data_IF_396579391424
#
_entry.id   IF_396579391424
#
_cell.length_a   1.000
_cell.length_b   1.000
_cell.length_c   1.000
_cell.angle_alpha   90.00
_cell.angle_beta   90.00
_cell.angle_gamma   90.00
#
_symmetry.space_group_name_H-M   'P 1'
#
loop_
_entity.id
_entity.type
_entity.pdbx_description
1 polymer ?
#
# COMPACT_ATOMS: atom_id res chain seq x y z
N UNK A 1 74.59 -33.74 13.36
CA UNK A 1 73.80 -34.81 12.50
C UNK A 1 72.74 -34.57 14.19
N UNK A 2 71.76 -33.88 13.79
CA UNK A 2 70.55 -34.00 14.58
C UNK A 2 69.27 -34.41 14.19
N UNK A 3 68.76 -35.54 14.38
CA UNK A 3 67.52 -35.54 13.60
C UNK A 3 66.34 -35.12 14.40
N UNK A 4 65.75 -34.40 13.17
CA UNK A 4 63.90 -33.52 13.63
C UNK A 4 62.94 -34.47 13.61
N UNK A 5 62.29 -34.96 14.47
CA UNK A 5 61.10 -35.95 14.25
C UNK A 5 60.28 -34.62 14.02
N UNK A 6 59.01 -35.13 12.72
CA UNK A 6 57.95 -34.02 12.96
C UNK A 6 56.83 -35.12 13.14
N UNK A 7 56.19 -34.93 14.30
CA UNK A 7 54.77 -35.20 14.76
C UNK A 7 53.64 -34.30 13.98
N UNK A 8 52.94 -34.94 13.06
CA UNK A 8 51.81 -34.67 12.56
C UNK A 8 50.27 -34.73 13.44
N UNK A 9 49.79 -33.65 14.23
CA UNK A 9 48.87 -33.70 15.11
C UNK A 9 47.36 -33.57 13.87
N UNK A 10 47.36 -34.74 13.64
CA UNK A 10 46.02 -34.96 13.13
C UNK A 10 44.55 -33.78 13.90
N UNK A 11 44.39 -33.20 13.41
CA UNK A 11 43.16 -32.69 14.12
C UNK A 11 41.64 -32.82 13.50
N UNK A 12 40.95 -33.83 13.83
CA UNK A 12 39.85 -34.59 13.44
C UNK A 12 38.87 -33.54 13.41
N UNK A 13 38.14 -32.06 12.70
CA UNK A 13 37.10 -31.65 12.82
C UNK A 13 35.75 -32.31 12.43
N UNK A 14 35.29 -32.68 13.68
CA UNK A 14 33.77 -33.18 13.69
C UNK A 14 32.97 -32.28 13.38
N UNK A 15 32.38 -32.62 12.06
CA UNK A 15 31.30 -31.56 11.51
C UNK A 15 30.22 -32.31 12.14
N UNK A 16 29.79 -31.41 13.25
CA UNK A 16 28.44 -31.65 13.74
C UNK A 16 27.58 -30.93 12.51
N UNK A 17 26.79 -32.49 12.37
CA UNK A 17 25.93 -32.19 10.97
C UNK A 17 24.51 -31.91 12.41
N UNK A 18 24.42 -30.59 12.41
CA UNK A 18 22.70 -30.68 13.22
C UNK A 18 21.50 -31.25 12.19
N UNK A 19 21.42 -32.61 12.55
CA UNK A 19 20.10 -32.47 11.84
C UNK A 19 18.82 -31.89 12.42
N UNK A 20 18.10 -31.31 11.85
CA UNK A 20 16.72 -30.65 12.20
C UNK A 20 16.52 -31.75 12.01
N UNK A 21 15.73 -31.67 13.51
CA UNK A 21 14.39 -33.61 13.14
C UNK A 21 13.37 -32.31 13.30
N UNK A 22 12.80 -32.64 11.35
CA UNK A 22 11.32 -32.31 11.56
C UNK A 22 10.52 -32.99 12.19
N UNK A 23 9.74 -32.55 13.52
CA UNK A 23 8.80 -33.17 13.99
C UNK A 23 7.97 -34.00 13.17
N UNK A 24 7.35 -35.32 13.70
CA UNK A 24 6.63 -35.89 12.28
C UNK A 24 4.90 -34.80 12.26
N UNK A 25 4.79 -34.76 11.24
CA UNK A 25 3.14 -33.97 10.88
C UNK A 25 2.11 -34.77 12.42
N UNK A 26 1.78 -33.40 13.12
CA UNK A 26 0.78 -33.78 14.35
C UNK A 26 -0.45 -33.65 13.87
N UNK A 27 -1.92 -34.27 14.00
CA UNK A 27 -3.16 -34.08 13.65
C UNK A 27 -3.80 -33.27 15.02
N UNK A 28 -3.95 -32.08 14.67
CA UNK A 28 -4.94 -32.02 15.43
C UNK A 28 -6.64 -31.17 15.25
N UNK A 29 -7.52 -32.37 15.82
CA UNK A 29 -8.92 -32.06 15.15
C UNK A 29 -9.09 -32.47 13.39
N UNK A 30 -9.44 -31.59 12.62
CA UNK A 30 -9.30 -31.40 11.73
C UNK A 30 -7.97 -31.18 11.07
N UNK A 31 -7.10 -30.83 11.49
CA UNK A 31 -5.70 -30.32 10.50
C UNK A 31 -4.73 -30.94 10.71
N UNK A 32 -3.96 -31.09 9.76
CA UNK A 32 -2.93 -31.75 10.04
C UNK A 32 -1.48 -30.59 9.37
N UNK A 33 -0.20 -30.56 11.47
CA UNK A 33 -0.09 -29.53 11.53
C UNK A 33 1.54 -29.82 11.31
N UNK A 34 2.55 -28.87 10.96
CA UNK A 34 3.54 -29.44 10.55
C UNK A 34 4.04 -28.41 11.36
N UNK A 35 5.37 -28.53 11.97
CA UNK A 35 6.00 -27.79 13.07
C UNK A 35 5.91 -27.47 14.15
N UNK A 36 6.15 -26.25 15.31
CA UNK A 36 5.88 -26.78 16.44
C UNK A 36 4.52 -25.92 16.37
N UNK A 37 3.13 -26.38 17.28
CA UNK A 37 2.02 -26.16 17.94
C UNK A 37 2.12 -25.87 19.24
N UNK A 38 0.96 -24.68 19.61
CA UNK A 38 0.92 -25.16 20.93
C UNK A 38 -0.72 -24.73 21.01
N UNK A 39 -1.29 -25.52 21.71
CA UNK A 39 -3.13 -24.98 21.65
C UNK A 39 -3.12 -24.58 23.06
N UNK A 40 -3.37 -23.53 22.68
CA UNK A 40 -4.21 -22.62 23.95
C UNK A 40 -5.45 -23.19 24.71
N UNK A 41 -5.63 -22.95 25.84
CA UNK A 41 -6.49 -23.57 26.83
C UNK A 41 -8.02 -23.14 26.43
N UNK A 42 -8.05 -21.88 25.50
CA UNK A 42 -9.98 -21.51 24.75
C UNK A 42 -9.95 -22.48 23.44
N UNK A 43 -8.91 -23.43 23.12
CA UNK A 43 -9.07 -24.24 21.60
C UNK A 43 -8.38 -23.20 20.70
N UNK A 44 -7.95 -22.26 20.45
CA UNK A 44 -7.42 -21.73 19.67
C UNK A 44 -6.12 -22.56 18.94
N UNK A 45 -5.82 -22.48 17.98
CA UNK A 45 -4.71 -23.05 17.35
C UNK A 45 -3.46 -21.80 17.30
N UNK A 46 -2.24 -22.46 17.90
CA UNK A 46 -1.05 -21.14 17.45
C UNK A 46 0.01 -21.97 16.83
N UNK A 47 -0.36 -21.12 15.93
CA UNK A 47 1.12 -21.30 15.03
C UNK A 47 2.31 -21.12 15.40
N UNK A 48 3.45 -21.28 15.37
CA UNK A 48 4.78 -20.51 15.87
C UNK A 48 5.43 -20.38 14.39
N UNK A 49 6.49 -19.64 14.04
CA UNK A 49 7.23 -19.11 12.97
C UNK A 49 7.74 -20.63 12.75
N UNK A 50 7.10 -20.54 11.32
CA UNK A 50 7.74 -22.01 10.68
C UNK A 50 6.77 -22.61 9.97
N UNK A 51 5.87 -22.91 11.07
CA UNK A 51 4.64 -23.84 11.36
C UNK A 51 3.57 -23.49 10.84
N UNK A 52 2.86 -24.59 10.03
CA UNK A 52 1.89 -24.53 8.98
C UNK A 52 0.45 -25.20 9.58
N UNK A 53 -0.71 -25.04 9.42
CA UNK A 53 -1.55 -26.35 9.45
C UNK A 53 -2.40 -26.13 8.23
N UNK A 54 -2.56 -27.79 7.85
CA UNK A 54 -3.65 -27.78 6.49
C UNK A 54 -4.74 -28.74 6.83
N UNK A 55 -5.79 -28.32 6.45
CA UNK A 55 -7.43 -28.68 6.71
C UNK A 55 -6.77 -30.00 5.72
N UNK A 56 -7.65 -30.92 6.56
CA UNK A 56 -7.59 -32.43 6.08
C UNK A 56 -8.33 -32.52 5.42
N UNK A 57 -7.87 -33.11 4.02
CA UNK A 57 -8.88 -33.24 2.85
C UNK A 57 -10.02 -34.60 3.05
N UNK A 58 -9.78 -34.76 4.34
CA UNK A 58 -11.00 -36.18 4.31
C UNK A 58 -12.11 -34.89 5.06
N UNK A 59 -12.23 -33.88 5.53
CA UNK A 59 -13.49 -33.25 5.78
C UNK A 59 -14.01 -32.76 4.37
N UNK A 60 -14.83 -33.36 4.44
CA UNK A 60 -15.97 -33.01 3.47
C UNK A 60 -15.36 -33.58 1.98
N UNK A 61 -14.92 -34.63 1.59
CA UNK A 61 -14.61 -34.95 0.35
C UNK A 61 -13.56 -34.43 -0.58
N UNK A 62 -12.69 -34.18 0.27
CA UNK A 62 -11.16 -33.83 -0.59
C UNK A 62 -10.85 -32.11 -1.19
N UNK A 63 -10.16 -31.81 -2.17
CA UNK A 63 -10.30 -30.58 -2.30
C UNK A 63 -11.19 -29.54 -2.40
N UNK A 64 -11.23 -28.64 -2.40
CA UNK A 64 -11.51 -27.03 -2.66
C UNK A 64 -11.15 -26.43 -3.92
N UNK A 65 -12.92 -26.11 -3.90
CA UNK A 65 -13.13 -25.40 -5.34
C UNK A 65 -13.93 -24.13 -5.09
N UNK A 66 -15.24 -24.17 -4.87
CA UNK A 66 -15.74 -23.04 -4.32
C UNK A 66 -16.19 -23.39 -3.05
N UNK A 67 -16.14 -22.42 -1.74
CA UNK A 67 -16.14 -22.54 -0.76
C UNK A 67 -16.52 -20.92 -0.06
N UNK A 68 -17.32 -20.97 1.25
CA UNK A 68 -17.05 -19.98 2.14
C UNK A 68 -16.28 -20.39 3.70
N UNK A 69 -15.62 -19.62 3.65
CA UNK A 69 -14.69 -19.47 4.84
C UNK A 69 -14.46 -18.22 5.75
N UNK A 70 -14.72 -18.74 7.26
CA UNK A 70 -14.60 -17.32 8.39
C UNK A 70 -13.89 -18.22 9.08
N UNK A 71 -12.81 -17.36 9.74
CA UNK A 71 -11.85 -17.59 10.92
C UNK A 71 -11.29 -16.47 11.62
N UNK A 72 -11.19 -16.57 13.09
CA UNK A 72 -10.63 -15.45 13.74
C UNK A 72 -9.30 -15.47 13.82
N UNK A 73 -8.52 -14.62 13.27
CA UNK A 73 -6.48 -15.00 13.74
C UNK A 73 -6.33 -13.65 14.56
N UNK A 74 -5.51 -13.41 15.06
CA UNK A 74 -4.96 -12.69 16.32
C UNK A 74 -3.07 -13.42 15.54
N UNK A 75 -2.44 -11.97 15.72
CA UNK A 75 -0.99 -12.07 15.55
C UNK A 75 -0.30 -11.48 16.60
N UNK A 76 0.79 -12.15 17.16
CA UNK A 76 1.21 -12.00 18.50
C UNK A 76 2.70 -11.27 18.20
N UNK A 77 3.11 -10.35 18.83
CA UNK A 77 4.50 -9.45 18.69
C UNK A 77 5.05 -9.61 17.43
N UNK A 78 3.99 -8.72 16.40
CA UNK A 78 4.44 -8.38 14.65
C UNK A 78 4.70 -9.66 14.37
N UNK A 79 3.93 -10.93 14.57
CA UNK A 79 4.21 -12.08 13.20
C UNK A 79 3.36 -11.76 12.11
N UNK A 80 3.57 -12.62 11.29
CA UNK A 80 2.93 -12.56 9.99
C UNK A 80 2.95 -13.88 9.79
N UNK A 81 1.91 -14.21 8.40
CA UNK A 81 1.48 -15.39 7.82
C UNK A 81 0.67 -15.37 6.61
N UNK A 82 -0.02 -16.28 6.21
CA UNK A 82 -0.92 -16.62 5.48
C UNK A 82 -2.11 -17.69 5.56
N UNK A 83 -3.32 -17.46 5.19
CA UNK A 83 -4.46 -18.28 4.55
C UNK A 83 -4.26 -18.60 3.44
N UNK A 84 -3.64 -19.85 2.98
CA UNK A 84 -4.05 -20.30 1.54
C UNK A 84 -5.14 -21.32 0.95
N UNK A 85 -5.17 -20.86 -0.11
CA UNK A 85 -6.48 -21.94 -0.79
C UNK A 85 -5.97 -22.39 -2.21
N UNK A 86 -6.61 -23.30 -2.28
CA UNK A 86 -6.57 -24.13 -3.98
C UNK A 86 -4.56 -24.49 -3.75
N UNK A 87 -4.09 -24.53 -2.92
CA UNK A 87 -2.80 -24.56 -2.78
C UNK A 87 -2.32 -26.48 -2.76
N UNK A 88 -1.18 -26.99 -3.54
CA UNK A 88 -0.46 -28.27 -2.77
C UNK A 88 0.03 -27.66 -1.20
N UNK A 89 1.32 -28.92 -0.96
CA UNK A 89 1.81 -28.50 0.16
C UNK A 89 2.91 -28.14 0.10
N UNK A 90 3.23 -27.24 -1.01
CA UNK A 90 4.63 -26.25 -0.75
C UNK A 90 4.10 -25.20 -0.83
N UNK A 91 2.74 -24.66 -1.17
CA UNK A 91 2.14 -23.54 -1.22
C UNK A 91 2.44 -22.74 -2.31
N UNK A 92 3.11 -23.47 -3.86
CA UNK A 92 3.23 -22.91 -4.66
C UNK A 92 2.37 -22.61 -5.75
N UNK A 93 1.62 -22.90 -5.56
CA UNK A 93 0.64 -22.74 -6.23
C UNK A 93 -1.09 -22.16 -5.53
N UNK A 94 -2.10 -21.91 -6.05
CA UNK A 94 -3.26 -21.24 -6.07
C UNK A 94 -3.05 -20.11 -4.72
N UNK A 95 -3.88 -19.45 -4.31
CA UNK A 95 -3.92 -17.83 -3.59
C UNK A 95 -3.18 -17.89 -2.12
N UNK A 96 -2.99 -16.95 -1.70
CA UNK A 96 -2.62 -16.38 -0.21
C UNK A 96 -3.55 -15.57 0.12
N UNK A 97 -4.09 -15.01 1.08
CA UNK A 97 -4.66 -14.28 2.27
C UNK A 97 -3.87 -13.73 3.23
N UNK A 98 -3.27 -12.44 3.20
CA UNK A 98 -2.37 -12.25 3.85
C UNK A 98 -2.88 -11.98 5.44
N UNK A 99 -1.72 -12.12 6.34
CA UNK A 99 -1.95 -11.86 8.13
C UNK A 99 -0.95 -11.29 8.75
N UNK A 100 -0.88 -10.57 8.30
CA UNK A 100 -0.09 -9.14 8.86
C UNK A 100 -0.85 -8.02 9.77
N UNK A 101 -0.70 -7.80 11.24
CA UNK A 101 -1.10 -6.57 11.95
C UNK A 101 0.24 -5.76 12.49
N UNK A 102 1.62 -6.43 12.04
CA UNK A 102 2.86 -5.39 12.46
C UNK A 102 2.55 -4.45 12.22
N UNK A 103 3.84 -3.14 13.14
CA UNK A 103 3.26 -2.17 13.15
C UNK A 103 4.79 -1.79 12.18
N UNK A 104 5.79 -2.75 12.53
CA UNK A 104 6.86 -2.36 12.20
C UNK A 104 7.61 -3.56 10.18
N UNK A 105 6.60 -3.95 10.06
CA UNK A 105 6.59 -4.81 9.08
C UNK A 105 7.42 -3.99 7.97
N UNK A 106 8.51 -4.08 7.14
CA UNK A 106 9.18 -3.32 6.02
C UNK A 106 8.08 -3.62 5.14
N UNK A 107 7.44 -4.62 4.92
CA UNK A 107 6.35 -4.60 3.57
C UNK A 107 4.89 -4.02 4.02
N UNK A 108 4.58 -2.57 4.21
CA UNK A 108 3.97 -1.90 4.88
C UNK A 108 2.35 -1.82 4.27
N UNK A 109 2.95 -2.33 2.85
CA UNK A 109 1.28 -2.07 1.91
C UNK A 109 1.00 -3.83 1.71
N UNK A 110 1.14 -4.39 2.90
CA UNK A 110 0.71 -5.72 2.84
C UNK A 110 -0.19 -5.99 3.95
N UNK A 111 -0.97 -5.98 4.00
CA UNK A 111 -1.54 -5.75 6.09
C UNK A 111 -2.76 -7.47 5.63
N UNK A 112 -3.11 -7.28 6.93
CA UNK A 112 -4.59 -8.58 6.90
C UNK A 112 -5.42 -8.09 5.86
N UNK A 113 -5.94 -9.17 5.25
CA UNK A 113 -7.08 -9.46 4.22
C UNK A 113 -6.23 -8.79 2.67
N UNK A 114 -5.17 -8.71 2.49
CA UNK A 114 -4.13 -8.56 0.76
C UNK A 114 -4.68 -9.80 0.32
N UNK A 115 -5.31 -10.12 -0.37
CA UNK A 115 -4.93 -11.00 -1.75
C UNK A 115 -3.39 -11.02 -2.18
N UNK A 116 -2.90 -11.75 -1.72
CA UNK A 116 -0.97 -11.35 -2.29
C UNK A 116 -0.88 -11.40 -3.63
N UNK A 117 -0.14 -10.39 -4.11
CA UNK A 117 0.36 -10.63 -5.53
C UNK A 117 -0.98 -10.43 -6.65
N UNK A 118 -1.95 -9.90 -5.86
CA UNK A 118 -3.66 -9.37 -6.18
C UNK A 118 -4.00 -8.30 -5.93
N UNK A 119 -4.25 -7.86 -4.75
CA UNK A 119 -4.43 -7.02 -4.37
C UNK A 119 -4.43 -6.65 -2.71
N UNK A 120 -2.62 -6.07 -2.95
CA UNK A 120 -2.58 -5.84 -1.22
C UNK A 120 -2.85 -4.30 -0.50
N UNK A 121 -3.52 -4.63 0.38
CA UNK A 121 -4.07 -3.88 1.28
C UNK A 121 -3.14 -3.00 2.00
N UNK A 122 -3.08 -1.96 2.10
CA UNK A 122 -2.24 -0.63 2.52
C UNK A 122 -2.92 -0.50 4.42
N UNK A 123 -4.18 -0.11 4.52
CA UNK A 123 -4.70 0.16 5.84
C UNK A 123 -4.70 -0.88 6.56
N UNK A 124 -4.42 -0.64 7.82
CA UNK A 124 -4.85 -2.20 8.72
C UNK A 124 -6.03 -1.58 9.13
N UNK A 125 -6.75 -2.93 9.18
CA UNK A 125 -7.80 -3.27 10.03
C UNK A 125 -7.90 -3.71 11.47
N UNK A 126 -6.91 -4.59 11.69
CA UNK A 126 -7.16 -5.09 12.99
C UNK A 126 -5.55 -4.54 13.87
N UNK A 127 -5.43 -4.35 15.04
CA UNK A 127 -3.88 -4.15 15.55
C UNK A 127 -3.43 -5.69 15.90
N UNK A 128 -2.23 -5.45 16.17
CA UNK A 128 -1.52 -6.86 16.63
C UNK A 128 -1.79 -6.77 18.29
N UNK A 129 -1.76 -8.31 18.47
CA UNK A 129 -2.05 -8.91 19.48
C UNK A 129 -4.29 -8.63 19.51
N UNK A 130 -4.32 -8.50 18.67
CA UNK A 130 -6.12 -8.07 18.60
C UNK A 130 -6.94 -9.60 17.71
N UNK A 131 -7.92 -10.03 17.92
CA UNK A 131 -8.71 -10.72 17.12
C UNK A 131 -9.31 -10.08 15.98
N UNK A 132 -8.83 -10.32 14.73
CA UNK A 132 -9.63 -10.02 13.54
C UNK A 132 -10.47 -11.20 12.96
N UNK A 133 -11.43 -10.84 12.81
CA UNK A 133 -12.58 -12.11 11.84
C UNK A 133 -12.15 -11.36 10.64
N UNK A 134 -11.54 -13.35 9.83
CA UNK A 134 -11.61 -13.00 8.17
C UNK A 134 -12.19 -14.04 7.50
N UNK A 135 -13.01 -13.34 6.42
CA UNK A 135 -13.77 -14.28 5.81
C UNK A 135 -13.54 -14.03 4.15
N UNK A 136 -13.58 -15.35 3.69
CA UNK A 136 -12.91 -15.78 2.48
C UNK A 136 -14.08 -16.72 1.51
N UNK A 137 -14.41 -16.03 0.57
CA UNK A 137 -15.29 -16.19 -0.53
C UNK A 137 -14.79 -16.51 -1.43
N UNK A 138 -14.59 -18.08 -1.95
CA UNK A 138 -14.72 -18.44 -3.47
C UNK A 138 -15.54 -18.89 -4.19
N UNK A 139 -16.35 -18.34 -5.17
CA UNK A 139 -17.16 -18.67 -6.08
C UNK A 139 -17.09 -18.53 -7.67
N UNK A 140 -16.98 -19.35 -8.34
CA UNK A 140 -16.31 -19.40 -9.82
C UNK A 140 -14.74 -18.82 -10.17
N UNK A 141 -15.09 -17.61 -10.46
CA UNK A 141 -14.00 -16.94 -10.99
C UNK A 141 -13.63 -15.98 -9.78
N UNK A 142 -14.86 -15.44 -8.73
CA UNK A 142 -14.49 -14.36 -7.59
C UNK A 142 -13.93 -14.94 -6.39
N UNK A 143 -13.02 -14.24 -6.20
CA UNK A 143 -12.39 -13.95 -4.98
C UNK A 143 -12.96 -12.76 -4.28
N UNK A 144 -13.60 -13.16 -2.83
CA UNK A 144 -14.22 -12.14 -1.66
C UNK A 144 -13.00 -12.12 -0.59
N UNK A 145 -12.63 -11.00 0.16
CA UNK A 145 -12.23 -10.89 1.46
C UNK A 145 -12.72 -9.78 1.95
N UNK A 146 -13.08 -10.02 3.02
CA UNK A 146 -13.68 -9.17 4.43
C UNK A 146 -12.50 -9.24 5.76
N UNK A 147 -12.14 -8.49 6.35
CA UNK A 147 -11.80 -8.37 7.45
C UNK A 147 -12.39 -7.27 8.23
N UNK A 148 -13.00 -7.98 9.58
CA UNK A 148 -13.72 -6.58 10.30
C UNK A 148 -15.07 -6.12 9.90
N UNK A 149 -15.59 -7.43 8.98
CA UNK A 149 -17.13 -6.50 7.87
C UNK A 149 -16.51 -5.55 6.85
N UNK A 150 -14.95 -5.31 6.32
CA UNK A 150 -14.96 -4.32 5.51
C UNK A 150 -14.34 -5.35 4.08
N UNK A 151 -14.91 -5.19 3.54
CA UNK A 151 -14.56 -5.80 2.29
C UNK A 151 -13.56 -4.84 1.51
N UNK A 152 -12.45 -6.11 1.39
CA UNK A 152 -10.89 -5.67 0.76
C UNK A 152 -10.45 -5.95 -0.25
N UNK A 153 -11.16 -7.37 -0.84
CA UNK A 153 -10.89 -7.66 -1.73
C UNK A 153 -11.96 -7.76 -2.71
N UNK A 154 -12.18 -7.95 -4.04
CA UNK A 154 -13.49 -8.17 -4.78
C UNK A 154 -12.39 -8.45 -5.94
N UNK A 155 -12.18 -9.60 -6.81
CA UNK A 155 -11.36 -10.06 -7.43
C UNK A 155 -11.92 -11.41 -8.10
N UNK A 156 -12.55 -10.76 -9.42
CA UNK A 156 -12.47 -11.59 -10.34
C UNK A 156 -11.72 -12.18 -11.52
N UNK A 157 -10.53 -13.26 -11.36
CA UNK A 157 -10.21 -14.02 -12.16
C UNK A 157 -10.59 -14.04 -13.33
N UNK A 158 -9.66 -13.01 -14.41
CA UNK A 158 -9.92 -13.27 -16.22
C UNK A 158 -9.97 -14.80 -16.46
N UNK A 159 -10.24 -15.00 -17.37
CA UNK A 159 -9.87 -16.48 -18.28
C UNK A 159 -8.27 -16.67 -18.36
N UNK A 160 -7.67 -15.45 -19.13
CA UNK A 160 -6.23 -15.52 -18.81
C UNK A 160 -5.64 -14.46 -18.16
N UNK A 161 -5.42 -14.43 -17.04
CA UNK A 161 -5.03 -13.86 -16.17
C UNK A 161 -3.33 -13.46 -16.11
N UNK A 162 -3.07 -12.44 -16.19
CA UNK A 162 -1.64 -11.94 -16.27
C UNK A 162 -0.78 -12.61 -15.15
N UNK A 163 0.17 -12.68 -15.19
CA UNK A 163 1.16 -13.25 -14.11
C UNK A 163 3.13 -13.56 -14.76
N UNK A 164 2.96 -12.78 -13.52
CA UNK A 164 4.93 -12.91 -13.63
C UNK A 164 5.35 -14.18 -13.32
N UNK A 165 6.10 -14.54 -14.59
CA UNK A 165 7.50 -16.02 -14.17
C UNK A 165 6.72 -16.85 -13.28
N UNK A 166 7.47 -15.96 -11.65
CA UNK A 166 7.45 -16.48 -10.59
C UNK A 166 6.10 -17.01 -9.95
N UNK A 167 4.98 -16.13 -10.43
CA UNK A 167 3.32 -16.50 -9.92
C UNK A 167 2.60 -16.93 -10.68
N UNK A 168 3.45 -17.80 -11.98
CA UNK A 168 2.50 -18.64 -13.12
C UNK A 168 1.68 -19.60 -12.51
N UNK A 169 1.71 -20.26 -11.34
CA UNK A 169 0.47 -21.03 -10.79
C UNK A 169 0.04 -20.08 -9.95
N UNK A 170 -0.48 -18.89 -9.33
CA UNK A 170 -1.35 -17.99 -9.41
C UNK A 170 -2.75 -17.77 -9.69
N UNK A 171 -3.33 -19.30 -9.52
CA UNK A 171 -4.48 -19.29 -10.48
C UNK A 171 -6.17 -20.04 -9.52
N UNK A 172 -7.21 -19.94 -9.84
CA UNK A 172 -8.06 -20.05 -9.22
C UNK A 172 -7.89 -21.52 -10.24
N UNK A 173 -8.25 -22.70 -9.13
CA UNK A 173 -8.59 -23.94 -9.29
C UNK A 173 -9.05 -25.38 -8.35
N UNK A 174 -8.78 -26.03 -7.78
CA UNK A 174 -9.19 -26.93 -6.71
C UNK A 174 -7.82 -27.23 -6.06
N UNK A 175 -7.97 -27.49 -4.79
CA UNK A 175 -6.60 -27.85 -3.70
C UNK A 175 -6.85 -27.87 -1.86
N UNK A 176 -5.96 -27.61 -1.33
CA UNK A 176 -6.11 -27.60 -0.08
C UNK A 176 -6.51 -26.03 0.14
N UNK A 177 -6.44 -25.95 1.80
CA UNK A 177 -6.94 -24.80 2.46
C UNK A 177 -5.93 -25.01 3.54
N UNK A 178 -4.71 -24.04 3.73
CA UNK A 178 -4.14 -24.20 4.74
C UNK A 178 -3.62 -22.58 5.39
N UNK A 179 -3.03 -22.76 6.37
CA UNK A 179 -2.75 -21.51 7.24
C UNK A 179 -1.07 -21.53 7.76
N UNK A 180 -0.62 -20.81 7.77
CA UNK A 180 1.07 -20.40 7.52
C UNK A 180 1.51 -20.05 8.68
N UNK A 181 2.11 -19.52 9.91
CA UNK A 181 3.11 -18.45 10.06
C UNK A 181 4.33 -18.48 9.38
N UNK A 182 4.85 -17.16 9.05
CA UNK A 182 5.87 -17.12 8.64
C UNK A 182 7.13 -16.30 9.32
N UNK A 183 6.37 -15.49 10.29
CA UNK A 183 7.89 -14.32 11.12
C UNK A 183 7.00 -14.30 12.46
N UNK A 184 7.57 -14.00 13.13
CA UNK A 184 7.05 -13.44 14.74
C UNK A 184 7.20 -14.48 15.52
N UNK A 185 6.50 -14.03 16.62
CA UNK A 185 6.15 -15.30 18.02
C UNK A 185 5.60 -16.57 17.42
N UNK A 186 4.32 -15.90 16.81
CA UNK A 186 3.03 -17.00 16.24
C UNK A 186 1.67 -16.17 15.67
N UNK A 187 1.03 -16.93 15.32
CA UNK A 187 -0.58 -16.70 14.66
C UNK A 187 -1.39 -17.48 15.63
N UNK A 188 -2.23 -17.23 16.59
CA UNK A 188 -3.50 -18.13 17.05
C UNK A 188 -4.44 -18.02 16.09
N UNK A 189 -5.16 -19.24 15.86
CA UNK A 189 -6.37 -18.83 14.85
C UNK A 189 -7.48 -19.73 15.55
N UNK A 190 -8.87 -19.37 15.47
CA UNK A 190 -10.24 -20.00 16.34
C UNK A 190 -11.27 -19.58 15.02
N UNK A 191 -12.10 -20.28 15.75
CA UNK A 191 -14.06 -20.36 15.59
C UNK A 191 -13.97 -20.55 14.02
N UNK A 192 -13.09 -21.48 13.51
CA UNK A 192 -12.83 -21.60 12.13
C UNK A 192 -13.71 -22.65 11.29
N UNK A 193 -14.53 -22.07 10.13
CA UNK A 193 -15.62 -22.51 9.52
C UNK A 193 -15.23 -22.52 7.85
N UNK A 194 -15.78 -23.54 7.12
CA UNK A 194 -15.64 -23.39 6.20
C UNK A 194 -16.61 -24.37 5.19
N UNK A 195 -17.74 -23.74 4.72
CA UNK A 195 -18.74 -24.49 3.87
C UNK A 195 -18.29 -24.30 2.37
N UNK A 196 -18.40 -25.91 1.62
CA UNK A 196 -18.50 -25.62 0.50
C UNK A 196 -19.91 -25.30 -0.47
N UNK A 197 -19.70 -24.60 -1.50
CA UNK A 197 -20.42 -24.02 -2.16
C UNK A 197 -21.07 -24.87 -3.63
N UNK A 198 -21.97 -24.99 -3.55
CA UNK A 198 -22.51 -25.48 -5.41
C UNK A 198 -21.78 -24.65 -6.45
N UNK A 199 -21.29 -25.21 -7.82
CA UNK A 199 -21.23 -24.22 -8.71
C UNK A 199 -22.63 -23.73 -8.82
N UNK A 200 -22.18 -22.48 -9.31
CA UNK A 200 -23.65 -21.56 -9.95
C UNK A 200 -24.01 -21.24 -11.28
N UNK A 201 -22.83 -21.74 -11.95
CA UNK A 201 -22.32 -21.91 -13.24
C UNK A 201 -21.98 -20.09 -13.29
N UNK A 202 -22.17 -18.91 -13.12
CA UNK A 202 -21.94 -18.16 -13.23
C UNK A 202 -20.31 -17.54 -12.97
N UNK A 203 -20.01 -16.70 -14.15
CA UNK A 203 -18.91 -15.99 -13.67
C UNK A 203 -18.93 -14.35 -14.18
N UNK A 204 -18.31 -13.75 -12.67
CA UNK A 204 -18.23 -12.41 -12.93
C UNK A 204 -17.54 -11.79 -13.80
N UNK A 205 -17.49 -10.72 -14.07
CA UNK A 205 -17.02 -9.91 -15.08
C UNK A 205 -15.87 -9.43 -14.55
N UNK A 206 -14.39 -9.74 -15.33
CA UNK A 206 -13.35 -9.68 -14.50
C UNK A 206 -12.54 -7.94 -15.59
N UNK A 207 -11.80 -7.68 -14.95
CA UNK A 207 -10.95 -6.09 -15.54
C UNK A 207 -10.15 -6.60 -16.47
N UNK A 208 -9.63 -6.29 -17.32
CA UNK A 208 -8.94 -6.36 -17.81
C UNK A 208 -7.05 -6.56 -16.83
N UNK A 209 -6.16 -7.27 -17.40
CA UNK A 209 -5.04 -7.55 -16.59
C UNK A 209 -3.87 -7.24 -18.25
N UNK A 210 -2.88 -6.62 -17.35
CA UNK A 210 -1.88 -6.24 -18.35
C UNK A 210 -0.28 -6.18 -17.47
N UNK A 211 0.76 -6.10 -18.55
CA UNK A 211 1.78 -6.22 -17.98
C UNK A 211 2.17 -4.73 -17.25
N UNK A 212 1.29 -3.68 -18.26
CA UNK A 212 1.24 -2.24 -17.70
C UNK A 212 0.40 -1.80 -16.41
N UNK A 213 -0.39 -2.61 -16.22
CA UNK A 213 -1.72 -2.81 -15.23
C UNK A 213 -1.29 -2.87 -13.70
N UNK A 214 -1.90 -2.01 -12.76
CA UNK A 214 -1.84 -2.58 -11.56
C UNK A 214 -1.32 -3.74 -11.19
N UNK A 215 -1.95 -4.68 -11.64
CA UNK A 215 -1.60 -6.49 -11.67
C UNK A 215 -0.46 -6.86 -11.02
N UNK A 216 0.76 -6.02 -12.46
CA UNK A 216 1.48 -6.24 -12.08
C UNK A 216 2.77 -5.67 -10.75
N UNK A 217 2.26 -4.92 -10.83
CA UNK A 217 3.02 -3.85 -9.39
C UNK A 217 2.21 -4.80 -8.18
N UNK A 218 1.16 -5.25 -8.32
CA UNK A 218 1.22 -6.45 -6.31
C UNK A 218 1.97 -7.58 -7.02
N UNK A 219 1.86 -8.19 -8.19
CA UNK A 219 2.80 -9.26 -8.27
C UNK A 219 4.43 -9.13 -7.86
N UNK A 220 4.70 -7.54 -8.47
CA UNK A 220 6.34 -7.36 -8.01
C UNK A 220 6.44 -7.14 -6.36
N UNK A 221 5.63 -7.31 -5.52
CA UNK A 221 5.24 -6.59 -4.39
C UNK A 221 5.20 -5.18 -4.31
N UNK A 222 5.03 -4.36 -5.00
CA UNK A 222 5.15 -3.19 -4.94
C UNK A 222 3.73 -2.00 -4.35
N UNK A 223 4.66 -1.06 -3.98
CA UNK A 223 3.00 -0.48 -2.91
C UNK A 223 2.24 -0.08 -3.72
N UNK A 224 0.86 0.05 -3.77
CA UNK A 224 -0.51 0.55 -4.62
C UNK A 224 -1.03 1.16 -4.15
N UNK A 225 -0.73 2.74 -4.07
CA UNK A 225 -1.74 3.53 -3.33
C UNK A 225 -1.79 5.21 -3.78
N UNK A 226 -3.07 5.14 -4.16
CA UNK A 226 -3.29 6.66 -4.99
C UNK A 226 -3.33 7.48 -3.30
N UNK A 227 -2.31 9.04 -2.92
CA UNK A 227 -2.35 9.50 -2.13
C UNK A 227 -3.29 10.35 -2.40
N UNK A 228 -3.83 11.07 -2.91
CA UNK A 228 -4.01 11.97 -3.47
C UNK A 228 -5.53 12.29 -3.98
N UNK A 229 -6.59 11.67 -3.16
CA UNK A 229 -8.28 11.42 -3.14
C UNK A 229 -8.93 12.34 -2.67
N UNK A 230 -9.88 12.76 -3.13
CA UNK A 230 -10.94 13.89 -2.79
C UNK A 230 -12.65 13.32 -2.79
N UNK A 231 -13.04 13.01 -2.06
CA UNK A 231 -14.65 13.17 -1.68
C UNK A 231 -15.11 14.45 -2.12
N UNK A 232 -15.06 14.26 -3.93
CA UNK A 232 -15.95 15.45 -4.66
C UNK A 232 -16.79 15.39 -5.64
N UNK A 233 -17.65 16.61 -5.84
CA UNK A 233 -18.41 16.33 -7.13
C UNK A 233 -19.35 15.25 -6.19
N UNK A 234 -19.87 14.03 -6.93
CA UNK A 234 -20.57 13.28 -6.75
C UNK A 234 -19.70 12.08 -6.38
N UNK A 235 -18.52 11.88 -5.96
CA UNK A 235 -18.09 10.92 -5.15
C UNK A 235 -18.25 10.97 -3.69
N UNK A 236 -18.78 10.07 -2.98
CA UNK A 236 -19.00 9.86 -1.68
C UNK A 236 -18.41 8.66 -1.49
N UNK A 237 -18.19 7.93 -0.07
CA UNK A 237 -17.01 7.15 0.50
C UNK A 237 -17.81 5.84 -0.19
N UNK A 238 -18.95 5.56 -0.36
CA UNK A 238 -19.32 4.22 -1.23
C UNK A 238 -18.78 4.16 -2.34
N UNK A 239 -18.84 4.89 -2.98
CA UNK A 239 -18.49 4.84 -4.69
C UNK A 239 -16.54 4.89 -4.43
N UNK A 240 -16.33 5.74 -3.51
CA UNK A 240 -14.53 5.45 -3.48
C UNK A 240 -14.44 3.55 -3.39
N UNK A 241 -15.25 3.42 -2.26
CA UNK A 241 -14.63 2.08 -1.73
C UNK A 241 -14.76 0.91 -3.23
N UNK A 242 -16.29 0.93 -3.84
CA UNK A 242 -16.28 0.24 -5.22
C UNK A 242 -15.54 0.41 -6.29
N UNK A 243 -14.51 1.57 -6.43
CA UNK A 243 -13.77 1.95 -7.15
C UNK A 243 -12.49 1.71 -7.03
N UNK A 244 -11.99 1.70 -5.53
CA UNK A 244 -10.89 0.73 -4.81
C UNK A 244 -10.70 -0.57 -5.29
N UNK A 245 -11.67 -1.53 -5.03
CA UNK A 245 -11.58 -2.64 -5.05
C UNK A 245 -11.81 -2.88 -6.64
N UNK A 246 -12.54 -2.16 -7.54
CA UNK A 246 -12.68 -2.52 -9.02
C UNK A 246 -11.44 -2.26 -9.71
N UNK A 247 -10.82 -1.32 -9.41
CA UNK A 247 -9.62 -0.92 -9.87
C UNK A 247 -7.86 -1.66 -9.31
N UNK A 248 -8.38 -2.39 -7.89
CA UNK A 248 -7.27 -3.07 -7.11
C UNK A 248 -6.31 -1.87 -6.64
N UNK A 249 -6.79 -0.68 -6.14
CA UNK A 249 -5.81 0.52 -5.66
C UNK A 249 -6.30 1.13 -4.64
N UNK A 250 -5.00 1.16 -3.80
CA UNK A 250 -5.65 1.35 -2.34
C UNK A 250 -5.63 3.06 -2.14
N UNK A 251 -6.69 3.46 -1.63
CA UNK A 251 -6.91 5.08 -1.89
C UNK A 251 -6.61 5.83 -0.18
N UNK A 252 -5.62 7.05 -0.13
CA UNK A 252 -6.25 7.64 1.11
C UNK A 252 -6.85 8.81 0.84
N UNK A 253 -7.80 9.26 1.24
CA UNK A 253 -9.06 10.09 1.29
C UNK A 253 -8.39 11.77 1.80
N UNK A 254 -7.98 12.56 1.23
CA UNK A 254 -7.72 13.93 1.32
C UNK A 254 -8.83 15.07 2.07
N UNK A 255 -9.03 15.53 2.97
CA UNK A 255 -9.73 16.75 3.02
C UNK A 255 -9.01 18.03 2.76
N UNK A 256 -9.30 18.94 1.77
CA UNK A 256 -8.71 20.28 2.02
C UNK A 256 -8.80 20.96 3.53
N UNK A 257 -7.82 21.38 3.65
CA UNK A 257 -7.59 22.45 4.96
C UNK A 257 -6.66 23.85 4.69
N UNK A 258 -7.61 25.00 5.15
CA UNK A 258 -7.07 26.43 4.58
C UNK A 258 -7.82 27.30 4.84
N UNK A 259 -7.69 28.61 4.50
CA UNK A 259 -8.45 29.78 5.10
C UNK A 259 -9.85 29.63 4.05
N UNK A 260 -10.14 29.11 2.91
CA UNK A 260 -10.69 29.57 1.82
C UNK A 260 -11.40 27.76 1.58
N UNK A 261 -11.02 26.91 2.70
CA UNK A 261 -11.15 25.38 2.16
C UNK A 261 -12.43 24.84 3.64
N UNK A 262 -12.99 24.06 3.12
CA UNK A 262 -14.35 23.38 4.22
C UNK A 262 -13.55 23.25 5.51
N UNK A 263 -12.45 22.72 5.61
CA UNK A 263 -11.69 22.48 7.20
C UNK A 263 -10.69 23.61 7.23
N UNK A 264 -11.42 24.71 8.23
CA UNK A 264 -9.98 25.91 8.60
C UNK A 264 -9.92 25.87 10.16
N UNK A 265 -10.46 24.83 10.65
CA UNK A 265 -10.12 24.55 11.96
C UNK A 265 -10.16 23.04 12.88
N UNK A 266 -9.20 23.09 13.88
CA UNK A 266 -9.12 21.48 15.03
C UNK A 266 -10.44 21.28 14.36
N UNK A 267 -11.35 21.56 15.22
CA UNK A 267 -12.66 21.31 15.26
C UNK A 267 -13.25 20.31 13.77
N UNK A 268 -13.51 21.13 13.22
CA UNK A 268 -13.56 20.58 11.64
C UNK A 268 -12.52 19.23 10.91
N UNK A 269 -11.42 19.35 11.41
CA UNK A 269 -9.76 18.58 11.06
C UNK A 269 -10.35 17.19 11.61
N UNK A 270 -10.84 17.20 13.11
CA UNK A 270 -11.42 16.36 14.31
C UNK A 270 -12.82 15.19 13.36
N UNK A 271 -13.65 16.18 13.24
CA UNK A 271 -15.35 15.63 12.74
C UNK A 271 -15.19 15.09 11.83
N UNK A 272 -14.20 15.34 10.57
CA UNK A 272 -13.72 14.90 9.39
C UNK A 272 -13.15 13.27 9.90
N UNK A 273 -12.06 13.36 10.62
CA UNK A 273 -11.49 12.24 11.77
C UNK A 273 -12.13 11.23 12.05
N UNK A 274 -12.81 11.68 12.99
CA UNK A 274 -14.09 11.01 13.49
C UNK A 274 -15.37 10.43 12.45
N UNK A 275 -15.81 11.06 11.79
CA UNK A 275 -16.52 10.41 10.34
C UNK A 275 -16.26 9.00 9.87
N UNK A 276 -14.88 9.23 9.75
CA UNK A 276 -14.24 8.25 8.41
C UNK A 276 -13.20 7.31 9.34
N UNK A 277 -13.33 7.03 11.05
CA UNK A 277 -12.37 6.44 11.74
C UNK A 277 -12.23 5.27 10.86
N UNK A 278 -13.39 4.51 10.96
CA UNK A 278 -13.46 3.10 10.76
C UNK A 278 -13.72 2.58 9.24
N UNK A 279 -13.28 3.61 7.85
CA UNK A 279 -13.60 3.45 7.08
C UNK A 279 -12.41 2.26 6.53
N UNK A 280 -12.44 1.76 5.33
CA UNK A 280 -10.98 0.64 5.08
C UNK A 280 -9.96 1.68 4.33
N UNK A 281 -10.11 2.88 4.22
CA UNK A 281 -8.90 3.81 3.61
C UNK A 281 -8.05 4.71 4.52
N UNK A 282 -7.00 4.91 4.31
CA UNK A 282 -6.17 5.92 4.88
C UNK A 282 -6.62 7.67 4.94
N UNK A 283 -6.78 8.24 6.17
CA UNK A 283 -7.27 9.99 6.06
C UNK A 283 -5.81 10.43 6.11
N UNK A 284 -5.85 11.47 5.31
CA UNK A 284 -5.14 12.48 4.68
C UNK A 284 -5.32 13.87 4.98
N UNK A 285 -4.07 15.02 5.01
CA UNK A 285 -4.71 16.61 4.66
C UNK A 285 -4.24 17.12 3.91
N UNK A 286 -4.47 17.69 2.94
CA UNK A 286 -4.34 18.49 2.48
C UNK A 286 -4.31 19.87 2.27
N UNK A 287 -2.95 20.44 2.97
CA UNK A 287 -3.01 21.76 3.40
C UNK A 287 -3.03 23.18 2.12
N UNK A 288 -3.60 23.59 2.50
CA UNK A 288 -3.65 24.69 1.17
C UNK A 288 -3.62 26.01 1.79
N UNK A 289 -2.87 26.52 0.83
CA UNK A 289 -2.41 28.31 1.35
C UNK A 289 -1.06 28.49 2.37
N UNK A 290 -1.17 29.69 2.81
CA UNK A 290 0.13 29.21 3.88
C UNK A 290 -0.51 29.46 5.13
N UNK A 291 -1.75 29.93 5.14
CA UNK A 291 -2.38 30.16 6.94
C UNK A 291 -2.63 28.72 7.64
N UNK A 292 -2.82 27.20 6.60
CA UNK A 292 -3.09 26.33 7.21
C UNK A 292 -2.39 25.64 8.42
N UNK A 293 -0.80 26.07 8.52
CA UNK A 293 -0.36 26.04 9.71
C UNK A 293 -0.42 26.80 10.95
N UNK A 294 -1.29 27.92 10.98
CA UNK A 294 -1.91 28.49 11.80
C UNK A 294 -3.30 28.26 12.48
N UNK A 295 -4.51 27.97 11.19
CA UNK A 295 -5.51 26.83 11.30
C UNK A 295 -5.64 25.75 12.19
N UNK A 296 -4.76 24.93 12.08
CA UNK A 296 -4.65 23.63 11.82
C UNK A 296 -3.61 23.40 13.22
N UNK A 297 -4.17 22.95 14.39
CA UNK A 297 -2.80 22.58 15.18
C UNK A 297 -1.71 21.44 15.28
N UNK A 298 -0.79 21.24 15.70
CA UNK A 298 -0.19 19.86 15.11
C UNK A 298 -0.23 18.96 16.06
N UNK A 299 -0.98 19.19 17.17
CA UNK A 299 -2.03 17.48 17.72
C UNK A 299 -3.13 17.22 16.53
N UNK A 300 -3.62 17.78 15.94
CA UNK A 300 -4.98 17.26 15.04
C UNK A 300 -4.05 17.17 13.71
N UNK A 301 -3.26 17.63 13.31
CA UNK A 301 -2.36 17.00 12.15
C UNK A 301 -1.85 16.04 12.38
N UNK A 302 -1.35 15.85 12.97
CA UNK A 302 -0.69 14.40 13.76
C UNK A 302 -1.26 13.02 13.73
N UNK A 303 -2.89 13.55 13.82
CA UNK A 303 -3.79 12.55 13.92
C UNK A 303 -4.06 12.17 12.47
N UNK A 304 -3.84 12.53 11.51
CA UNK A 304 -3.67 11.96 10.15
C UNK A 304 -2.58 11.26 9.33
N UNK A 305 -2.67 10.17 9.25
CA UNK A 305 -1.97 9.72 8.49
C UNK A 305 -0.29 9.94 7.70
N UNK A 306 -0.77 11.21 7.28
CA UNK A 306 -0.19 12.06 6.32
C UNK A 306 -0.54 13.12 6.29
N UNK A 307 0.43 14.42 5.89
CA UNK A 307 -0.56 15.56 5.47
C UNK A 307 0.69 15.97 4.56
N UNK A 308 -0.04 16.64 2.81
CA UNK A 308 0.76 17.34 1.96
C UNK A 308 0.40 18.68 1.54
N UNK A 309 1.22 19.15 0.94
CA UNK A 309 0.83 20.88 0.37
C UNK A 309 1.48 21.11 -1.44
N UNK A 310 1.06 21.91 -1.42
CA UNK A 310 1.94 22.55 -3.31
C UNK A 310 1.95 23.90 -2.99
N UNK A 311 2.84 24.31 -4.52
CA UNK A 311 3.02 25.69 -4.42
C UNK A 311 2.05 26.13 -5.18
N UNK A 312 0.76 25.57 -5.35
CA UNK A 312 -0.40 26.70 -6.23
C UNK A 312 -1.14 27.51 -5.62
N UNK A 313 -0.90 28.03 -4.39
CA UNK A 313 -2.06 28.99 -3.82
C UNK A 313 -0.83 29.66 -2.72
N UNK A 314 -0.78 31.16 -3.00
CA UNK A 314 0.59 31.83 -2.64
C UNK A 314 0.01 33.73 -2.83
N UNK A 315 0.80 34.22 -1.80
CA UNK A 315 0.68 35.86 -2.42
C UNK A 315 1.82 36.13 -3.05
N UNK A 316 1.57 37.02 -4.27
CA UNK A 316 2.20 37.66 -5.45
C UNK A 316 3.05 38.79 -4.74
N UNK A 317 3.76 39.51 -5.23
CA UNK A 317 4.67 40.36 -4.88
C UNK A 317 4.11 41.37 -4.85
N UNK A 318 2.80 41.84 -5.16
CA UNK A 318 2.01 43.22 -5.05
C UNK A 318 1.28 42.60 -3.77
N UNK A 319 1.07 41.45 -3.25
CA UNK A 319 0.11 40.90 -2.03
C UNK A 319 -1.27 40.27 -2.82
N UNK A 320 -1.13 40.41 -3.67
CA UNK A 320 -2.40 39.47 -3.71
C UNK A 320 -2.43 37.90 -4.20
N UNK A 321 -3.51 37.49 -3.32
CA UNK A 321 -3.67 35.82 -3.20
C UNK A 321 -3.92 35.73 -4.38
N UNK A 322 -3.08 34.30 -5.48
CA UNK A 322 -3.16 33.91 -6.29
C UNK A 322 -3.50 31.99 -6.08
N UNK A 323 -4.60 31.74 -6.91
CA UNK A 323 -4.42 30.51 -7.24
C UNK A 323 -4.23 29.75 -8.79
N UNK A 324 -2.90 29.43 -8.95
CA UNK A 324 -1.99 28.95 -10.24
C UNK A 324 -3.46 28.69 -11.14
N UNK A 325 -4.44 27.88 -10.82
CA UNK A 325 -5.56 27.07 -11.17
C UNK A 325 -6.67 27.88 -11.95
N UNK A 326 -6.64 29.30 -11.71
CA UNK A 326 -7.72 30.32 -11.79
C UNK A 326 -6.53 31.17 -12.92
N UNK A 327 -7.36 31.22 -14.19
CA UNK A 327 -6.67 32.06 -15.29
C UNK A 327 -6.85 33.36 -14.61
N UNK A 328 -8.05 33.83 -14.16
CA UNK A 328 -7.97 35.12 -13.63
C UNK A 328 -7.64 35.93 -12.59
N UNK A 329 -6.72 35.32 -12.14
CA UNK A 329 -5.76 35.75 -10.84
C UNK A 329 -4.59 35.56 -11.34
N UNK A 330 -3.97 34.94 -12.31
CA UNK A 330 -3.15 34.73 -12.94
C UNK A 330 -2.48 36.11 -13.99
N UNK A 331 -1.96 36.90 -13.19
CA UNK A 331 -1.52 38.26 -13.73
C UNK A 331 -0.01 38.02 -14.55
N UNK A 332 0.06 37.47 -15.86
CA UNK A 332 2.17 37.66 -16.43
C UNK A 332 2.36 38.44 -16.87
N UNK A 333 3.03 39.64 -16.70
CA UNK A 333 3.75 40.40 -17.35
C UNK A 333 4.79 40.67 -17.91
N UNK A 334 5.94 39.40 -17.55
CA UNK A 334 6.96 38.81 -17.89
C UNK A 334 6.96 37.55 -17.70
N UNK A 335 7.25 36.12 -18.50
CA UNK A 335 7.28 35.29 -18.57
C UNK A 335 8.12 34.52 -17.15
N UNK A 336 9.57 35.37 -17.50
CA UNK A 336 10.81 34.33 -16.48
C UNK A 336 10.55 34.89 -15.10
N UNK A 337 10.60 36.07 -15.08
CA UNK A 337 9.61 37.08 -13.98
C UNK A 337 8.79 36.15 -13.11
N UNK A 338 8.06 35.83 -13.91
CA UNK A 338 7.03 35.27 -12.99
C UNK A 338 7.23 33.75 -12.55
N UNK A 339 7.96 33.03 -13.66
CA UNK A 339 8.54 31.50 -13.39
C UNK A 339 9.73 31.59 -12.17
N UNK A 340 10.32 32.68 -12.00
CA UNK A 340 11.59 32.77 -11.19
C UNK A 340 10.64 32.85 -9.73
N UNK A 341 9.41 33.76 -9.62
CA UNK A 341 8.55 33.83 -8.46
C UNK A 341 8.36 32.37 -7.76
N UNK A 342 7.59 31.98 -8.99
CA UNK A 342 7.05 30.65 -9.02
C UNK A 342 7.71 29.60 -8.21
N UNK A 343 9.54 29.59 -8.53
CA UNK A 343 10.21 28.93 -7.57
C UNK A 343 10.98 29.25 -6.59
N UNK A 344 10.64 30.85 -6.30
CA UNK A 344 11.11 31.13 -5.01
C UNK A 344 9.64 30.39 -3.65
N UNK A 345 8.22 30.62 -4.34
CA UNK A 345 7.78 30.55 -3.31
C UNK A 345 7.34 28.82 -3.37
N UNK A 346 7.70 27.84 -4.48
CA UNK A 346 7.76 26.39 -4.03
C UNK A 346 8.71 26.40 -3.05
N UNK A 347 10.13 27.21 -2.90
CA UNK A 347 11.38 27.19 -2.28
C UNK A 347 10.49 27.14 -0.70
N UNK A 348 9.90 28.41 -0.52
CA UNK A 348 9.54 28.93 0.58
C UNK A 348 8.68 27.29 1.10
N UNK A 349 7.61 27.23 0.19
CA UNK A 349 6.56 25.91 0.16
C UNK A 349 7.30 24.16 0.77
N UNK A 350 8.36 24.50 0.52
CA UNK A 350 9.20 23.33 0.86
C UNK A 350 10.02 22.66 2.37
N UNK A 351 9.86 24.41 2.79
CA UNK A 351 10.47 24.24 4.52
C UNK A 351 9.40 24.65 5.23
N UNK A 352 7.53 24.03 5.04
CA UNK A 352 6.74 23.76 5.60
C UNK A 352 6.51 22.44 6.38
N UNK A 353 6.20 21.92 7.71
CA UNK A 353 5.89 20.91 7.97
C UNK A 353 5.04 19.99 7.21
N UNK A 354 4.52 19.67 6.40
CA UNK A 354 3.86 18.68 5.73
C UNK A 354 4.95 17.60 5.13
N UNK A 355 4.09 16.11 5.13
CA UNK A 355 4.67 15.14 4.78
C UNK A 355 5.22 15.47 3.04
N UNK A 356 4.66 15.61 1.86
CA UNK A 356 4.62 15.44 0.78
C UNK A 356 3.94 16.82 0.12
N UNK A 357 5.08 16.93 -0.97
CA UNK A 357 4.82 17.87 -1.82
C UNK A 357 4.28 17.66 -3.29
N UNK A 358 2.55 18.31 -2.91
CA UNK A 358 2.30 17.92 -4.26
C UNK A 358 1.95 19.11 -5.58
N UNK A 359 1.67 18.38 -6.62
CA UNK A 359 1.42 18.69 -7.93
C UNK A 359 2.81 19.96 -8.78
N UNK A 360 4.23 18.82 -8.23
CA UNK A 360 5.37 19.35 -8.36
C UNK A 360 5.61 20.14 -9.56
N UNK A 361 6.15 20.70 -9.93
CA UNK A 361 6.38 21.50 -11.47
C UNK A 361 5.34 21.87 -12.04
N UNK A 362 3.94 21.92 -11.85
CA UNK A 362 2.86 22.61 -12.22
C UNK A 362 3.02 24.32 -12.82
N UNK A 363 2.39 24.48 -13.86
CA UNK A 363 1.91 25.42 -14.35
C UNK A 363 0.71 25.98 -15.00
N UNK A 364 0.49 27.54 -14.68
CA UNK A 364 -1.24 27.90 -15.09
C UNK A 364 -0.87 27.54 -16.46
N UNK A 365 -2.32 27.80 -17.40
CA UNK A 365 -2.10 27.68 -18.27
C UNK A 365 -1.69 28.19 -19.49
N UNK A 366 -1.23 29.47 -18.95
CA UNK A 366 -0.57 30.38 -19.89
C UNK A 366 1.06 30.44 -20.05
N UNK A 367 1.59 29.77 -19.11
CA UNK A 367 3.44 29.09 -18.89
C UNK A 367 3.05 27.93 -19.67
N UNK A 368 2.10 27.07 -19.32
CA UNK A 368 2.28 25.40 -19.65
C UNK A 368 2.61 24.99 -20.72
N UNK A 369 2.23 25.82 -22.08
CA UNK A 369 3.06 25.74 -23.33
C UNK A 369 4.32 25.51 -23.74
N UNK A 370 4.79 26.56 -22.38
CA UNK A 370 6.27 26.42 -22.65
C UNK A 370 6.93 25.42 -21.27
N UNK A 371 7.04 25.04 -20.68
CA UNK A 371 6.83 23.79 -19.73
C UNK A 371 8.34 23.78 -19.54
N UNK A 372 9.27 22.99 -20.80
CA UNK A 372 10.46 22.85 -21.17
C UNK A 372 11.38 23.61 -20.81
N UNK A 373 10.94 24.59 -21.46
CA UNK A 373 11.88 26.50 -21.77
C UNK A 373 11.65 26.76 -20.02
N UNK A 374 10.66 26.67 -19.74
CA UNK A 374 10.79 27.80 -18.41
C UNK A 374 10.71 27.02 -17.07
N UNK A 375 11.09 25.70 -17.53
CA UNK A 375 11.60 24.67 -16.10
C UNK A 375 12.99 24.67 -16.33
N UNK A 376 13.78 25.57 -16.62
CA UNK A 376 15.43 25.51 -17.04
C UNK A 376 16.24 24.73 -16.22
N UNK A 377 17.08 23.99 -16.02
CA UNK A 377 18.11 23.36 -15.18
C UNK A 377 18.41 24.10 -13.80
N UNK A 378 18.70 25.60 -14.15
CA UNK A 378 18.81 26.03 -12.68
C UNK A 378 18.00 26.08 -11.58
N UNK A 379 16.73 26.27 -12.50
CA UNK A 379 15.31 26.09 -11.29
C UNK A 379 15.08 25.03 -11.08
N UNK A 380 14.95 23.77 -11.77
CA UNK A 380 14.63 22.10 -11.54
C UNK A 380 15.95 22.40 -10.14
N UNK A 381 17.02 22.72 -10.20
CA UNK A 381 17.99 22.36 -9.35
C UNK A 381 17.69 22.84 -7.76
N UNK A 382 17.15 24.38 -7.90
CA UNK A 382 16.84 25.02 -6.36
C UNK A 382 15.62 24.75 -6.22
N UNK A 383 14.69 23.96 -6.77
CA UNK A 383 13.35 23.22 -6.26
C UNK A 383 13.64 21.77 -5.54
N UNK A 384 14.63 21.23 -6.22
CA UNK A 384 15.45 19.88 -6.04
C UNK A 384 16.21 19.98 -4.71
N UNK A 385 16.77 20.67 -4.50
CA UNK A 385 18.06 20.86 -3.47
C UNK A 385 17.10 21.48 -2.19
N UNK A 386 15.73 22.67 -2.41
CA UNK A 386 14.75 22.53 -1.18
C UNK A 386 13.90 21.28 -1.04
N UNK A 387 13.52 20.67 -2.12
CA UNK A 387 12.52 19.59 -1.51
C UNK A 387 14.11 18.56 -0.52
N UNK A 388 14.78 17.90 -1.17
CA UNK A 388 15.66 17.18 -0.78
C UNK A 388 16.03 17.91 1.10
N UNK A 389 16.53 19.01 1.45
CA UNK A 389 16.47 20.01 2.50
C UNK A 389 15.33 19.85 3.70
N UNK A 390 14.00 19.78 2.90
CA UNK A 390 12.65 19.99 3.71
C UNK A 390 12.12 18.73 4.07
N UNK A 391 12.85 17.64 3.42
CA UNK A 391 12.96 16.18 3.47
C UNK A 391 11.19 15.61 3.30
N UNK A 392 10.32 16.59 2.77
CA UNK A 392 8.85 15.99 2.01
C UNK A 392 8.96 14.95 0.92
N UNK A 393 8.45 14.13 0.78
CA UNK A 393 8.47 13.19 -0.59
C UNK A 393 7.94 14.04 -1.47
N UNK A 394 7.96 13.48 -2.52
CA UNK A 394 7.79 13.98 -4.12
C UNK A 394 6.16 13.34 -4.78
N UNK A 395 5.12 13.78 -5.20
CA UNK A 395 4.11 13.57 -5.56
C UNK A 395 4.33 13.36 -7.30
N UNK A 396 3.87 12.03 -7.74
CA UNK A 396 3.85 11.69 -9.38
C UNK A 396 2.69 12.10 -9.28
N UNK A 397 2.18 13.27 -9.90
CA UNK A 397 0.63 13.51 -10.40
C UNK A 397 0.32 12.97 -11.71
N UNK A 398 -0.82 12.41 -11.56
CA UNK A 398 -1.43 11.44 -13.11
C UNK A 398 -2.46 12.71 -13.58
N UNK A 399 -2.79 13.27 -13.04
CA UNK A 399 -3.65 14.42 -13.26
C UNK A 399 -3.18 15.39 -14.43
N UNK A 400 -1.72 15.61 -14.11
CA UNK A 400 -1.22 16.80 -15.04
C UNK A 400 0.08 15.73 -15.99
N UNK A 401 0.42 14.75 -15.11
CA UNK A 401 1.44 13.71 -16.00
C UNK A 401 2.78 14.75 -15.70
N UNK A 402 2.94 14.97 -14.49
CA UNK A 402 4.08 15.51 -13.83
C UNK A 402 4.28 14.80 -12.83
N UNK A 403 6.05 15.65 -12.10
CA UNK A 403 7.12 15.84 -12.90
C UNK A 403 7.18 15.10 -14.17
N UNK A 404 8.30 15.33 -15.10
CA UNK A 404 8.50 14.56 -15.25
C UNK A 404 9.92 13.65 -15.33
N UNK A 405 10.31 13.03 -16.25
CA UNK A 405 11.53 11.56 -15.73
C UNK A 405 12.74 11.84 -15.54
N UNK A 406 13.00 13.38 -16.00
CA UNK A 406 14.60 13.68 -15.53
C UNK A 406 13.97 14.26 -14.07
N UNK A 407 13.29 15.30 -14.10
CA UNK A 407 12.99 15.73 -12.43
C UNK A 407 12.95 14.56 -11.95
N UNK A 408 12.23 13.32 -11.68
CA UNK A 408 12.38 12.65 -10.84
C UNK A 408 13.35 11.33 -10.70
N UNK A 409 14.62 11.48 -11.66
CA UNK A 409 15.50 10.65 -11.37
C UNK A 409 16.56 11.79 -10.82
N UNK A 410 16.69 13.14 -10.78
CA UNK A 410 17.26 13.90 -10.15
C UNK A 410 16.70 13.75 -8.64
N UNK A 411 15.52 13.90 -8.46
CA UNK A 411 15.08 14.02 -6.92
C UNK A 411 15.55 12.40 -6.65
N UNK A 412 15.36 11.37 -7.00
CA UNK A 412 15.78 10.21 -6.52
C UNK A 412 17.06 9.77 -6.18
N UNK A 413 17.99 10.55 -7.14
CA UNK A 413 19.80 10.77 -6.67
C UNK A 413 19.50 11.42 -5.25
N UNK A 414 18.80 12.30 -4.66
CA UNK A 414 19.10 13.29 -3.61
C UNK A 414 18.33 12.27 -2.29
N UNK A 415 17.94 11.17 -2.57
CA UNK A 415 17.39 9.95 -1.92
C UNK A 415 15.65 10.68 -1.50
N UNK A 416 14.99 11.24 -1.95
CA UNK A 416 13.54 11.68 -2.17
C UNK A 416 12.90 11.28 -2.59
N UNK A 417 12.03 10.34 -1.45
CA UNK A 417 10.86 9.33 -1.89
C UNK A 417 9.30 9.87 -2.40
N UNK A 418 9.19 9.03 -2.83
CA UNK A 418 7.64 9.25 -4.16
C UNK A 418 6.55 8.73 -3.48
N UNK A 419 5.21 9.65 -4.02
CA UNK A 419 4.18 9.13 -4.28
C UNK A 419 3.46 9.02 -5.35
N UNK A 420 1.95 8.32 -5.70
CA UNK A 420 1.24 8.34 -6.68
C UNK A 420 0.07 9.23 -5.99
N UNK A 421 -0.45 10.07 -7.06
CA UNK A 421 -1.40 11.31 -6.86
C UNK A 421 -2.45 11.13 -8.05
N UNK A 422 -3.64 10.90 -8.22
CA UNK A 422 -4.63 10.95 -9.42
C UNK A 422 -5.24 12.40 -9.02
N UNK A 423 -5.32 13.51 -7.93
CA UNK A 423 -5.79 14.54 -7.72
C UNK A 423 -7.09 14.36 -8.55
N UNK A 424 -7.97 13.82 -8.26
CA UNK A 424 -9.17 13.91 -8.92
C UNK A 424 -9.87 15.06 -8.24
N UNK A 425 -10.93 15.47 -9.52
CA UNK A 425 -12.02 16.78 -9.59
C UNK A 425 -13.02 16.19 -8.94
N UNK A 426 -13.36 15.36 -9.75
CA UNK A 426 -15.16 14.63 -9.44
C UNK A 426 -14.95 13.03 -9.26
N UNK A 427 -16.06 12.34 -9.54
CA UNK A 427 -15.68 11.44 -9.65
C UNK A 427 -15.45 10.34 -10.41
N UNK A 428 -14.94 10.55 -11.72
CA UNK A 428 -13.82 9.97 -12.46
C UNK A 428 -12.49 9.79 -12.25
N UNK A 429 -11.77 9.18 -11.75
CA UNK A 429 -9.97 8.76 -11.20
C UNK A 429 -10.14 7.99 -10.85
N UNK A 430 -9.07 7.66 -10.22
CA UNK A 430 -8.09 6.27 -9.62
C UNK A 430 -7.59 5.51 -10.76
N UNK A 431 -7.11 6.34 -11.98
CA UNK A 431 -6.24 5.96 -13.08
C UNK A 431 -4.47 6.09 -12.52
N UNK A 432 -3.89 5.23 -13.07
CA UNK A 432 -2.67 5.54 -12.28
C UNK A 432 -1.37 5.68 -13.48
N UNK A 433 -1.77 5.43 -14.50
CA UNK A 433 -0.87 4.84 -16.20
C UNK A 433 -0.14 6.14 -15.82
N UNK A 434 -0.05 7.31 -15.41
CA UNK A 434 1.55 8.14 -16.18
C UNK A 434 2.70 7.67 -14.65
N UNK A 435 1.77 7.49 -13.64
CA UNK A 435 2.53 6.97 -12.18
C UNK A 435 3.31 5.73 -12.60
N UNK A 436 2.40 4.88 -12.95
CA UNK A 436 3.09 3.54 -13.29
C UNK A 436 4.31 3.62 -14.36
N UNK A 437 3.81 4.42 -15.68
CA UNK A 437 4.89 4.72 -16.61
C UNK A 437 6.09 5.32 -16.09
N UNK A 438 6.32 6.54 -15.52
CA UNK A 438 7.08 7.15 -14.56
C UNK A 438 8.09 6.55 -14.00
N UNK A 439 7.47 5.49 -12.93
CA UNK A 439 8.05 4.56 -12.10
C UNK A 439 8.87 3.62 -12.54
N UNK A 440 8.30 3.00 -13.85
CA UNK A 440 9.42 2.17 -14.62
C UNK A 440 10.52 2.99 -15.42
N UNK A 441 9.79 4.11 -15.75
CA UNK A 441 11.00 4.54 -16.92
C UNK A 441 12.46 5.26 -16.01
N UNK A 442 11.95 5.62 -14.51
CA UNK A 442 13.02 6.04 -13.56
C UNK A 442 13.39 4.35 -12.57
N UNK A 443 12.80 3.86 -12.69
CA UNK A 443 13.53 2.45 -12.05
C UNK A 443 13.45 2.79 -10.56
N UNK A 444 12.06 3.15 -10.29
CA UNK A 444 12.02 3.35 -8.52
C UNK A 444 11.39 2.25 -8.16
N UNK A 445 11.84 1.29 -6.80
CA UNK A 445 11.59 0.56 -6.15
C UNK A 445 10.69 0.91 -5.17
N UNK A 446 10.46 -0.45 -4.68
CA UNK A 446 9.35 -0.45 -3.36
C UNK A 446 9.95 0.36 -1.98
N UNK A 447 11.04 0.69 -2.14
CA UNK A 447 11.96 1.33 -0.92
C UNK A 447 12.14 3.25 -1.33
N UNK A 448 11.80 3.28 -2.44
CA UNK A 448 11.86 5.02 -3.18
C UNK A 448 10.20 5.49 -2.68
N UNK A 449 9.33 4.55 -2.11
CA UNK A 449 7.94 5.14 -2.04
C UNK A 449 7.90 5.29 -0.60
N UNK A 450 7.09 6.49 -0.70
CA UNK A 450 6.71 6.80 1.06
C UNK A 450 6.00 6.17 1.66
N UNK A 451 6.35 5.70 3.36
CA UNK A 451 5.56 5.04 3.74
C UNK A 451 4.36 6.04 4.39
N UNK A 452 2.93 5.96 4.11
CA UNK A 452 2.01 6.51 4.91
C UNK A 452 1.65 6.47 6.63
N UNK A 453 2.35 5.09 6.95
CA UNK A 453 2.62 4.85 8.75
C UNK A 453 3.65 5.81 9.31
N UNK A 454 2.66 6.81 9.96
CA UNK A 454 3.71 7.78 11.09
C UNK A 454 4.60 6.93 11.97
N UNK A 455 4.17 5.75 12.19
CA UNK A 455 4.99 5.01 13.32
C UNK A 455 6.04 4.03 12.96
N UNK A 456 6.20 4.63 11.40
CA UNK A 456 7.78 3.79 10.68
C UNK A 456 8.21 4.83 9.98
N UNK A 457 8.00 5.87 10.68
CA UNK A 457 8.90 6.95 9.94
C UNK A 457 10.49 7.87 10.60
#
# INVERSE_FOLDING_TARGET
>A
MKKFSISAIFTICMWLCATASFAAPQKSGNWTIEGKEVTAPDGAIILSKGASATLSPKLNGGDFKDFDLSFKARTINGATGFLAFHTGPDFSNGYKVAIDNSKTSKVWWRKTGSLIGVRNVVKRISEDGQWAQIDVKVSGNLVEVDVNSHRLVEYAEPENPYRLPQNANMRLGKGAVALKCVSGDGIEIKDFKIKRLAADGKRAEAEPESADGVIALHQSDFPVLDYHVHLKGDLDSQKAKKQSLKYGINYAIAVNCGKDFPVNKDSLALEFLEKNKNEPYILAMQAEGREWMKLISKPVRDKFAYSFTDGMTFEDYDGNRVHLWKPNEVKIKDKEAYMDMIVEKICGVLGEPADIYANATYLPGALAPEYEKLWTKQRRQKVLDALARGGMALEISAKYNIPDAEFIKAAKARGVKFTFGSNNGDSNFGKLEYCIKIMRECGLTPEDMFNPNRENR
#
